data_IF_109307404684
#
_entry.id   IF_109307404684
#
_cell.length_a   1.000
_cell.length_b   1.000
_cell.length_c   1.000
_cell.angle_alpha   90.00
_cell.angle_beta   90.00
_cell.angle_gamma   90.00
#
_symmetry.space_group_name_H-M   'P 1'
#
loop_
_entity.id
_entity.type
_entity.pdbx_description
1 polymer ?
#
# COMPACT_ATOMS: atom_id res chain seq x y z
N UNK A 1 -0.64 30.03 13.75
CA UNK A 1 -1.30 29.24 13.46
C UNK A 1 -1.58 28.36 11.93
N UNK A 2 -1.40 29.13 10.94
CA UNK A 2 -0.93 28.85 9.47
C UNK A 2 0.46 28.04 9.04
N UNK A 3 1.20 28.36 9.54
CA UNK A 3 2.23 27.03 9.52
C UNK A 3 2.34 25.62 9.99
N UNK A 4 1.44 25.62 10.80
CA UNK A 4 0.97 24.31 11.93
C UNK A 4 0.34 23.11 10.74
N UNK A 5 -0.61 24.58 10.32
CA UNK A 5 -1.76 23.46 9.48
C UNK A 5 -0.78 23.46 8.33
N UNK A 6 0.02 23.99 7.61
CA UNK A 6 0.82 23.61 6.47
C UNK A 6 1.44 21.90 6.62
N UNK A 7 2.49 22.25 7.70
CA UNK A 7 3.09 20.96 8.12
C UNK A 7 2.12 19.89 8.31
N UNK A 8 0.89 19.76 9.44
CA UNK A 8 0.26 18.80 9.05
C UNK A 8 -0.66 18.51 8.03
N UNK A 9 -0.86 19.26 6.89
CA UNK A 9 -1.85 19.01 5.89
C UNK A 9 -0.55 18.40 4.74
N UNK A 10 1.05 18.23 4.66
CA UNK A 10 1.58 18.12 4.09
C UNK A 10 2.22 16.52 4.85
N UNK A 11 2.47 16.47 6.37
CA UNK A 11 2.75 15.22 6.79
C UNK A 11 1.44 14.20 6.61
N UNK A 12 -0.13 14.64 6.32
CA UNK A 12 -1.06 13.95 5.72
C UNK A 12 -0.83 13.59 4.58
N UNK A 13 -0.67 14.35 3.46
CA UNK A 13 -0.31 13.82 2.26
C UNK A 13 0.48 12.83 2.34
N UNK A 14 2.01 12.94 2.85
CA UNK A 14 3.16 11.94 2.68
C UNK A 14 2.45 10.19 3.26
N UNK A 15 1.43 10.76 4.50
CA UNK A 15 1.08 9.60 5.07
C UNK A 15 -0.10 8.76 4.50
N UNK A 16 -0.44 9.59 3.64
CA UNK A 16 -1.56 8.79 2.80
C UNK A 16 -0.85 8.26 1.18
N UNK A 17 -0.01 8.86 0.84
CA UNK A 17 0.74 8.09 -0.17
C UNK A 17 1.35 6.69 0.35
N UNK A 18 2.08 7.05 1.49
CA UNK A 18 2.71 5.50 2.25
C UNK A 18 1.33 4.61 2.55
N UNK A 19 0.60 5.06 2.94
CA UNK A 19 -0.54 4.02 2.64
C UNK A 19 -1.29 3.34 1.36
N UNK A 20 -1.01 4.46 0.51
CA UNK A 20 -1.71 3.84 -0.91
C UNK A 20 -0.88 2.59 -1.51
N UNK A 21 0.66 3.21 -1.07
CA UNK A 21 1.33 2.19 -1.68
C UNK A 21 1.12 1.16 -0.96
N UNK A 22 1.23 0.87 0.29
CA UNK A 22 0.93 -0.73 1.44
C UNK A 22 -0.13 -1.48 0.66
N UNK A 23 -1.75 -0.82 0.84
CA UNK A 23 -2.32 -1.26 -0.10
C UNK A 23 -2.45 -1.59 -1.33
N UNK A 24 -1.50 -0.41 -2.33
CA UNK A 24 -1.32 -1.22 -3.55
C UNK A 24 -0.52 -2.85 -3.55
N UNK A 25 0.92 -3.12 -2.74
CA UNK A 25 1.36 -4.11 -2.40
C UNK A 25 0.74 -5.40 -2.09
N UNK A 26 -0.60 -4.68 -1.03
CA UNK A 26 -1.37 -6.00 -0.42
C UNK A 26 -2.10 -6.81 -1.96
N UNK A 27 -2.84 -5.68 -2.10
CA UNK A 27 -3.12 -5.82 -3.88
C UNK A 27 -2.49 -6.88 -4.74
N UNK A 28 -1.61 -6.46 -5.28
CA UNK A 28 -0.66 -7.59 -5.98
C UNK A 28 -0.11 -8.81 -5.62
N UNK A 29 0.02 -8.85 -4.04
CA UNK A 29 0.27 -10.13 -3.28
C UNK A 29 -0.79 -10.92 -3.09
N UNK A 30 -2.24 -10.34 -2.72
CA UNK A 30 -2.92 -11.15 -2.55
C UNK A 30 -3.77 -11.38 -4.28
N UNK A 31 -3.22 -10.95 -5.16
CA UNK A 31 -3.67 -11.47 -6.60
C UNK A 31 -3.00 -12.07 -7.04
N UNK A 32 -1.35 -12.21 -6.98
CA UNK A 32 -0.65 -13.72 -7.05
C UNK A 32 -0.71 -14.92 -5.84
N UNK A 33 -1.38 -14.54 -4.95
CA UNK A 33 -0.82 -15.81 -3.60
C UNK A 33 -2.24 -16.36 -4.05
N UNK A 34 -3.65 -15.66 -3.84
CA UNK A 34 -5.06 -16.44 -3.20
C UNK A 34 -6.10 -17.32 -4.32
N UNK A 35 -5.75 -16.26 -5.71
CA UNK A 35 -7.12 -16.63 -6.63
C UNK A 35 -7.85 -16.05 -6.05
N UNK A 36 -7.89 -15.38 -5.17
CA UNK A 36 -9.24 -14.42 -4.98
C UNK A 36 -9.35 -13.38 -5.28
N UNK A 37 -10.82 -13.53 -5.76
CA UNK A 37 -11.58 -12.39 -6.11
C UNK A 37 -11.40 -10.84 -5.37
N UNK A 38 -11.30 -9.91 -6.53
CA UNK A 38 -10.77 -8.66 -5.72
C UNK A 38 -12.04 -7.57 -4.83
N UNK A 39 -12.15 -8.21 -3.52
CA UNK A 39 -13.01 -7.58 -2.85
C UNK A 39 -12.63 -6.45 -1.97
N UNK A 40 -13.17 -4.97 -2.64
CA UNK A 40 -12.98 -3.48 -2.22
C UNK A 40 -13.19 -3.70 -0.79
N UNK A 41 -14.35 -3.87 0.22
CA UNK A 41 -14.68 -4.20 1.91
C UNK A 41 -12.82 -4.88 2.88
N UNK A 42 -12.72 -5.83 1.77
CA UNK A 42 -11.32 -6.56 2.77
C UNK A 42 -10.29 -4.93 2.27
N UNK A 43 -9.90 -4.72 1.22
CA UNK A 43 -9.14 -3.55 1.07
C UNK A 43 -9.34 -2.32 2.08
N UNK A 44 -10.41 -2.11 1.73
CA UNK A 44 -10.97 -0.91 2.86
C UNK A 44 -10.78 -1.41 4.20
N UNK A 45 -11.31 -2.21 4.68
CA UNK A 45 -10.76 -2.87 6.14
C UNK A 45 -9.52 -2.66 6.31
N UNK A 46 -8.48 -3.24 5.84
CA UNK A 46 -7.11 -3.10 5.50
C UNK A 46 -6.26 -1.42 5.84
N UNK A 47 -7.21 -0.62 4.74
CA UNK A 47 -6.64 0.60 4.94
C UNK A 47 -7.16 1.69 6.01
N UNK A 48 -8.49 1.07 6.68
CA UNK A 48 -8.85 1.75 7.85
C UNK A 48 -7.89 1.31 9.31
N UNK A 49 -7.22 0.19 9.30
CA UNK A 49 -6.50 -0.83 10.23
C UNK A 49 -5.23 0.14 10.66
N UNK A 50 -4.70 0.62 8.97
CA UNK A 50 -3.17 1.18 8.60
C UNK A 50 -3.19 2.52 9.18
N UNK A 51 -4.76 3.20 8.58
CA UNK A 51 -5.31 4.65 9.62
C UNK A 51 -5.12 4.86 10.72
N UNK A 52 -5.38 3.70 11.78
CA UNK A 52 -5.62 3.60 13.29
C UNK A 52 -4.34 3.30 13.56
N UNK A 53 -3.56 2.16 12.87
CA UNK A 53 -2.19 1.87 13.20
C UNK A 53 -1.63 3.50 13.59
N UNK A 54 -1.53 3.98 12.15
CA UNK A 54 -1.01 5.71 12.04
C UNK A 54 -1.09 6.62 12.94
N UNK A 55 -2.64 6.32 13.69
CA UNK A 55 -2.57 7.47 14.08
C UNK A 55 -2.41 7.38 15.94
N UNK A 56 -2.23 5.68 16.41
CA UNK A 56 -2.29 5.27 17.43
C UNK A 56 -0.17 6.11 18.06
N UNK A 57 0.34 5.56 16.66
CA UNK A 57 1.63 5.88 16.90
C UNK A 57 1.65 7.20 16.69
N UNK A 58 0.91 8.25 16.10
CA UNK A 58 1.61 9.68 15.96
C UNK A 58 1.05 10.02 17.71
N UNK A 59 -0.10 9.40 18.53
CA UNK A 59 -0.58 9.56 19.54
C UNK A 59 0.65 9.42 20.81
N UNK A 60 0.90 8.20 20.33
CA UNK A 60 2.17 7.79 21.39
C UNK A 60 3.85 8.96 21.41
N UNK A 61 3.88 9.41 19.81
CA UNK A 61 5.10 10.04 19.60
C UNK A 61 4.93 11.29 20.33
N UNK A 62 3.26 11.93 20.19
CA UNK A 62 2.99 13.03 21.07
C UNK A 62 3.08 13.07 22.34
N UNK A 63 2.71 11.84 23.38
CA UNK A 63 3.08 11.42 24.34
C UNK A 63 4.69 11.22 24.97
N UNK A 64 4.85 10.46 24.43
CA UNK A 64 6.71 10.60 24.15
C UNK A 64 7.15 12.34 24.40
N UNK A 65 6.88 12.75 23.47
CA UNK A 65 7.51 14.32 23.27
C UNK A 65 6.96 15.38 24.59
N UNK A 66 5.85 15.10 25.09
CA UNK A 66 4.87 15.54 26.01
C UNK A 66 5.94 15.67 27.19
N UNK A 67 6.10 13.84 27.59
CA UNK A 67 6.63 13.05 28.64
C UNK A 67 8.92 14.27 28.62
N UNK A 68 9.46 13.85 27.63
CA UNK A 68 10.72 14.45 27.26
C UNK A 68 10.57 16.14 28.11
N UNK A 69 9.25 16.62 27.27
CA UNK A 69 9.46 18.34 27.49
C UNK A 69 9.62 18.50 28.91
N UNK A 70 8.15 17.61 29.64
CA UNK A 70 8.14 17.30 31.27
C UNK A 70 9.24 17.15 32.30
N UNK A 71 9.68 16.48 31.67
CA UNK A 71 11.58 16.46 32.15
C UNK A 71 12.45 17.15 31.64
N UNK A 72 12.70 17.72 31.35
CA UNK A 72 13.50 18.46 30.32
C UNK A 72 13.05 19.98 31.16
N UNK A 73 11.62 20.38 31.71
CA UNK A 73 11.21 21.29 32.81
C UNK A 73 11.68 20.89 33.64
N UNK A 74 11.56 20.09 34.28
CA UNK A 74 11.97 19.24 35.59
C UNK A 74 13.33 19.82 36.09
N UNK A 75 14.19 19.27 35.23
CA UNK A 75 15.57 18.78 35.64
C UNK A 75 15.83 20.51 35.99
N UNK A 76 15.41 21.08 35.42
CA UNK A 76 16.23 22.54 34.94
C UNK A 76 15.28 23.46 35.71
N UNK A 77 14.88 23.32 36.94
CA UNK A 77 14.58 24.09 37.91
C UNK A 77 15.42 24.67 39.00
N UNK A 78 16.89 23.95 38.84
CA UNK A 78 17.94 24.36 39.75
C UNK A 78 19.07 25.25 39.11
N UNK A 79 18.98 25.94 37.69
CA UNK A 79 20.15 26.64 37.08
C UNK A 79 18.86 26.98 36.07
N UNK A 80 19.48 28.36 36.07
CA UNK A 80 18.88 29.68 34.66
C UNK A 80 19.01 28.78 32.90
N UNK A 81 18.35 28.82 32.55
CA UNK A 81 18.16 28.05 31.30
C UNK A 81 18.94 29.18 30.14
N UNK A 82 19.91 27.94 29.02
CA UNK A 82 20.51 28.59 28.18
C UNK A 82 19.64 29.14 27.25
N UNK A 83 19.62 30.39 26.06
CA UNK A 83 19.08 30.14 24.93
C UNK A 83 18.41 29.08 23.67
N UNK A 84 19.87 28.66 23.27
CA UNK A 84 19.02 26.84 22.87
C UNK A 84 18.39 25.81 23.75
N UNK A 85 18.40 25.86 24.89
CA UNK A 85 17.29 25.14 25.95
C UNK A 85 16.14 25.55 25.76
N UNK A 86 15.74 26.94 25.67
CA UNK A 86 14.22 27.79 25.57
C UNK A 86 13.89 27.14 24.40
N UNK A 87 14.73 26.99 22.98
CA UNK A 87 14.81 26.82 21.52
C UNK A 87 13.77 25.42 21.57
N UNK A 88 15.15 24.46 22.60
CA UNK A 88 14.34 23.07 22.37
C UNK A 88 13.13 22.94 22.53
N UNK A 89 12.24 23.39 24.09
CA UNK A 89 11.12 23.36 24.75
C UNK A 89 10.16 23.88 23.55
N UNK A 90 10.34 24.93 22.87
CA UNK A 90 9.65 25.66 22.07
C UNK A 90 9.71 24.51 20.25
N UNK A 91 10.61 23.95 20.25
CA UNK A 91 10.42 22.94 19.08
C UNK A 91 9.88 21.93 19.91
N UNK A 92 9.72 21.52 21.03
CA UNK A 92 9.00 20.01 21.64
C UNK A 92 7.72 20.27 21.54
N UNK A 93 7.50 21.74 22.37
CA UNK A 93 5.91 22.06 22.10
C UNK A 93 4.99 21.91 20.69
N UNK A 94 5.85 22.08 19.45
CA UNK A 94 5.83 22.63 18.14
C UNK A 94 5.27 20.98 17.51
N UNK A 95 6.19 20.02 17.93
CA UNK A 95 6.30 18.90 17.43
C UNK A 95 4.91 18.39 18.21
N UNK A 96 4.89 18.42 19.09
CA UNK A 96 3.90 17.15 19.87
C UNK A 96 2.70 17.95 19.19
N UNK A 97 2.35 19.14 18.87
CA UNK A 97 1.30 19.79 18.40
C UNK A 97 0.68 19.44 17.04
N UNK A 98 1.60 19.35 16.40
CA UNK A 98 1.60 18.78 14.92
C UNK A 98 1.68 16.94 15.14
N UNK A 99 1.90 16.36 15.42
CA UNK A 99 1.78 15.04 15.37
C UNK A 99 0.73 14.99 16.30
N UNK A 100 0.19 15.53 17.18
CA UNK A 100 -1.57 15.71 17.50
C UNK A 100 -2.87 15.65 16.22
N UNK A 101 -2.60 16.76 15.82
CA UNK A 101 -3.20 17.52 14.60
C UNK A 101 -2.95 16.06 13.52
N UNK A 102 -2.16 15.36 13.60
CA UNK A 102 -1.99 14.63 12.27
C UNK A 102 -2.80 13.39 12.61
N UNK A 103 -2.61 12.73 13.83
CA UNK A 103 -3.71 12.09 14.60
C UNK A 103 -4.91 12.56 14.44
N UNK A 104 -5.83 13.55 14.48
CA UNK A 104 -6.99 13.81 14.16
C UNK A 104 -7.11 13.74 12.92
N UNK A 105 -6.22 13.88 11.91
CA UNK A 105 -6.37 14.12 11.00
C UNK A 105 -6.53 12.65 9.95
N UNK A 106 -5.30 12.05 10.63
CA UNK A 106 -5.65 10.59 10.17
C UNK A 106 -6.83 9.67 10.56
N UNK A 107 -7.61 10.17 12.19
CA UNK A 107 -8.96 9.47 12.25
C UNK A 107 -9.79 10.15 11.56
N UNK A 108 -9.78 10.97 11.14
CA UNK A 108 -10.71 11.97 10.22
C UNK A 108 -11.04 11.13 8.41
N UNK A 109 -9.82 10.65 7.86
CA UNK A 109 -9.57 10.00 7.30
C UNK A 109 -10.46 8.78 7.23
N UNK A 110 -10.17 7.98 8.37
CA UNK A 110 -10.37 6.38 8.92
C UNK A 110 -11.96 6.38 8.93
N UNK A 111 -12.10 7.51 9.30
CA UNK A 111 -13.93 7.79 9.26
C UNK A 111 -14.79 7.95 8.41
N UNK A 112 -14.46 8.41 7.14
CA UNK A 112 -14.48 8.87 6.11
C UNK A 112 -14.36 7.71 4.78
N UNK A 113 -15.61 7.08 4.91
CA UNK A 113 -16.15 5.97 3.80
C UNK A 113 -15.47 6.14 2.54
N UNK A 114 -15.65 7.16 2.13
CA UNK A 114 -15.94 7.55 0.93
C UNK A 114 -14.00 8.26 0.46
N UNK A 115 -13.31 8.75 1.40
CA UNK A 115 -12.19 8.64 1.71
C UNK A 115 -11.26 7.57 1.59
N UNK A 116 -11.89 6.35 2.27
CA UNK A 116 -10.90 5.11 2.70
C UNK A 116 -11.53 4.58 0.88
N UNK A 117 -12.38 4.56 0.47
CA UNK A 117 -12.89 3.67 -1.07
C UNK A 117 -12.00 4.69 -2.10
N UNK A 118 -11.82 5.99 -2.02
CA UNK A 118 -11.20 6.84 -2.69
C UNK A 118 -9.94 6.12 -2.82
N UNK A 119 -8.96 6.15 -1.88
CA UNK A 119 -7.70 5.50 -1.48
C UNK A 119 -7.16 4.17 -1.91
N UNK A 120 -8.33 3.32 -1.74
CA UNK A 120 -8.47 2.09 -2.21
C UNK A 120 -8.76 1.80 -3.50
N UNK A 121 -9.21 2.22 -4.39
CA UNK A 121 -9.52 2.39 -5.82
C UNK A 121 -8.21 3.23 -6.66
N UNK A 122 -7.72 4.42 -5.83
CA UNK A 122 -6.21 4.65 -6.67
C UNK A 122 -5.23 3.60 -6.58
N UNK A 123 -5.03 3.12 -5.47
CA UNK A 123 -3.96 1.91 -5.06
C UNK A 123 -4.46 0.80 -6.42
N UNK A 124 -5.49 0.18 -6.47
CA UNK A 124 -6.08 -0.76 -7.38
C UNK A 124 -5.62 -0.48 -8.61
N UNK A 125 -5.99 1.01 -9.13
CA UNK A 125 -5.61 1.00 -10.59
C UNK A 125 -3.66 0.90 -10.45
N UNK A 126 -3.51 1.35 -9.68
CA UNK A 126 -2.02 1.95 -9.48
C UNK A 126 -1.09 0.03 -9.38
N UNK A 127 -1.92 -0.95 -8.92
CA UNK A 127 -1.76 -1.60 -8.89
C UNK A 127 -1.66 -2.69 -10.38
N UNK A 128 -2.93 -2.57 -11.29
CA UNK A 128 -3.02 -3.06 -12.20
C UNK A 128 -2.37 -2.29 -13.19
N UNK A 129 -2.24 -1.13 -13.23
CA UNK A 129 -0.95 -0.49 -14.03
C UNK A 129 0.35 -1.28 -13.65
N UNK A 130 0.93 -1.47 -12.96
CA UNK A 130 1.98 -1.76 -12.33
C UNK A 130 1.83 -3.54 -12.85
N UNK A 131 1.01 -4.38 -12.66
CA UNK A 131 1.19 -5.76 -13.29
C UNK A 131 0.99 -5.58 -14.41
N UNK A 132 0.24 -4.91 -15.31
CA UNK A 132 0.16 -4.81 -16.84
C UNK A 132 1.50 -4.28 -17.45
N UNK A 133 2.37 -3.77 -16.92
CA UNK A 133 3.78 -3.44 -17.16
C UNK A 133 4.67 -4.05 -17.03
N UNK A 134 4.50 -5.36 -15.77
CA UNK A 134 5.23 -6.04 -15.72
C UNK A 134 4.67 -7.66 -16.70
N UNK A 135 3.82 -7.84 -16.92
CA UNK A 135 3.43 -8.49 -17.79
C UNK A 135 3.49 -8.35 -19.33
N UNK A 136 3.60 -6.93 -19.76
CA UNK A 136 4.17 -6.33 -21.19
C UNK A 136 5.55 -6.49 -21.00
N UNK A 137 6.60 -6.21 -20.38
CA UNK A 137 7.60 -6.26 -19.53
C UNK A 137 8.09 -7.85 -20.33
N UNK A 138 7.77 -8.94 -19.33
CA UNK A 138 7.84 -10.41 -19.65
C UNK A 138 7.84 -10.30 -21.28
N UNK A 139 6.59 -10.24 -21.73
CA UNK A 139 5.96 -10.76 -23.15
C UNK A 139 7.43 -9.99 -23.99
N UNK A 140 7.43 -9.09 -23.99
CA UNK A 140 8.20 -8.48 -24.73
C UNK A 140 9.62 -9.19 -24.54
N UNK A 141 10.61 -9.32 -23.63
CA UNK A 141 11.27 -10.48 -22.90
C UNK A 141 11.17 -11.41 -23.53
N UNK A 142 10.03 -12.51 -23.76
CA UNK A 142 9.88 -13.43 -24.03
C UNK A 142 10.03 -13.30 -26.03
N UNK A 143 9.89 -12.45 -26.05
CA UNK A 143 10.48 -11.99 -27.74
C UNK A 143 10.33 -13.64 -28.20
N UNK A 144 9.20 -13.88 -29.24
CA UNK A 144 9.05 -14.43 -30.59
C UNK A 144 9.35 -13.56 -31.24
N UNK A 145 10.50 -13.36 -31.98
CA UNK A 145 10.87 -12.72 -32.91
C UNK A 145 9.49 -12.46 -34.10
N UNK A 146 9.23 -11.26 -33.66
CA UNK A 146 8.33 -11.12 -34.80
C UNK A 146 8.89 -10.49 -36.36
N UNK A 147 10.58 -10.77 -36.27
CA UNK A 147 11.20 -10.79 -37.67
C UNK A 147 12.04 -12.05 -37.66
N UNK A 148 11.32 -13.47 -37.10
CA UNK A 148 11.64 -14.36 -37.63
C UNK A 148 11.08 -14.64 -38.98
N UNK A 149 11.95 -15.21 -40.01
CA UNK A 149 11.16 -15.09 -41.38
C UNK A 149 10.03 -16.41 -41.70
N UNK A 150 10.72 -17.35 -40.49
CA UNK A 150 9.59 -17.91 -40.30
C UNK A 150 8.33 -18.06 -39.37
N UNK A 151 8.26 -17.20 -39.01
CA UNK A 151 6.88 -16.65 -37.77
C UNK A 151 6.04 -17.44 -37.82
N UNK A 152 5.16 -17.08 -38.81
CA UNK A 152 4.18 -17.16 -40.03
C UNK A 152 3.81 -18.89 -40.35
N UNK A 153 4.76 -19.13 -40.78
CA UNK A 153 5.14 -20.24 -41.06
C UNK A 153 5.18 -21.66 -39.97
N UNK A 154 5.93 -21.57 -39.12
CA UNK A 154 6.02 -22.08 -37.28
C UNK A 154 4.97 -21.83 -36.57
N UNK A 155 4.43 -21.05 -37.05
CA UNK A 155 2.70 -20.02 -36.09
C UNK A 155 1.91 -21.60 -35.98
N UNK A 156 1.47 -21.89 -36.65
CA UNK A 156 0.31 -22.99 -36.80
C UNK A 156 1.00 -24.16 -35.93
N UNK A 157 2.23 -24.41 -36.30
CA UNK A 157 2.85 -25.72 -35.40
C UNK A 157 2.66 -25.46 -34.19
N UNK A 158 3.39 -24.22 -33.46
CA UNK A 158 3.12 -23.99 -32.19
C UNK A 158 1.86 -23.79 -31.91
N UNK A 159 1.02 -23.34 -32.23
CA UNK A 159 -0.62 -23.21 -32.15
C UNK A 159 -0.98 -24.58 -31.80
N UNK A 160 -0.88 -25.83 -32.57
CA UNK A 160 -1.26 -27.02 -32.39
C UNK A 160 -0.53 -27.87 -31.25
N UNK A 161 0.67 -27.59 -30.91
CA UNK A 161 1.71 -28.00 -29.99
C UNK A 161 1.01 -27.12 -28.50
N UNK A 162 0.47 -26.05 -28.73
CA UNK A 162 -0.06 -25.26 -27.43
C UNK A 162 -1.49 -25.29 -27.06
N UNK A 163 -2.10 -25.96 -28.49
CA UNK A 163 -3.91 -26.67 -27.71
C UNK A 163 -3.67 -28.30 -27.51
N UNK A 164 -2.65 -28.86 -27.68
CA UNK A 164 -3.06 -30.31 -28.03
C UNK A 164 -2.01 -30.70 -26.56
N UNK A 165 -0.63 -29.85 -26.04
CA UNK A 165 -0.60 -30.04 -24.89
C UNK A 165 -0.37 -29.22 -24.01
N UNK A 166 -0.34 -27.67 -23.95
CA UNK A 166 -0.51 -27.61 -23.18
C UNK A 166 -1.86 -26.45 -22.36
N UNK A 167 -2.68 -26.42 -23.49
CA UNK A 167 -4.08 -26.58 -23.13
C UNK A 167 -4.63 -28.14 -22.39
N UNK A 168 -4.37 -28.88 -22.84
CA UNK A 168 -4.65 -30.28 -22.32
C UNK A 168 -4.14 -30.29 -21.07
N UNK A 169 -2.86 -29.97 -20.81
CA UNK A 169 -2.59 -30.42 -19.28
C UNK A 169 -3.35 -28.73 -18.02
N UNK A 170 -3.41 -27.32 -18.86
CA UNK A 170 -4.29 -27.26 -18.08
C UNK A 170 -5.89 -27.31 -18.08
N UNK A 171 -6.13 -28.06 -18.53
CA UNK A 171 -7.44 -28.54 -18.60
C UNK A 171 -7.58 -29.97 -17.47
N UNK A 172 -6.55 -30.73 -17.77
CA UNK A 172 -6.62 -31.95 -16.85
C UNK A 172 -6.29 -31.41 -15.30
N UNK A 173 -5.43 -30.13 -15.06
CA UNK A 173 -5.09 -29.35 -13.91
C UNK A 173 -6.52 -28.75 -13.26
N UNK A 174 -7.18 -28.92 -14.13
CA UNK A 174 -8.27 -27.61 -13.86
C UNK A 174 -9.06 -28.39 -13.28
N UNK A 175 -9.93 -30.04 -14.64
CA UNK A 175 -10.58 -31.18 -13.92
C UNK A 175 -10.23 -31.56 -12.43
N UNK A 176 -8.97 -31.69 -12.52
CA UNK A 176 -8.12 -32.45 -10.75
C UNK A 176 -8.45 -31.66 -9.75
N UNK A 177 -8.48 -29.95 -10.42
CA UNK A 177 -9.17 -29.04 -8.98
C UNK A 177 -10.23 -28.91 -8.65
N UNK A 178 -11.18 -28.88 -9.51
CA UNK A 178 -12.46 -28.92 -9.69
C UNK A 178 -13.18 -30.26 -9.15
N UNK A 179 -12.63 -31.65 -9.35
CA UNK A 179 -12.80 -32.73 -8.64
C UNK A 179 -13.68 -33.71 -9.68
N UNK A 180 -13.87 -32.98 -11.21
CA UNK A 180 -14.41 -33.42 -11.84
C UNK A 180 -13.19 -34.85 -12.79
N UNK A 181 -12.50 -35.10 -12.07
CA UNK A 181 -11.83 -36.65 -12.41
C UNK A 181 -13.03 -37.43 -12.25
N UNK A 182 -13.22 -38.31 -13.67
CA UNK A 182 -13.88 -39.06 -14.10
C UNK A 182 -15.33 -40.21 -13.20
N UNK A 183 -16.03 -38.91 -13.07
CA UNK A 183 -17.34 -39.84 -13.30
C UNK A 183 -17.71 -40.39 -14.64
N UNK A 184 -17.74 -41.82 -14.83
CA UNK A 184 -17.80 -42.78 -15.71
C UNK A 184 -17.39 -43.12 -17.16
N UNK A 185 -17.08 -44.07 -17.30
CA UNK A 185 -17.13 -44.87 -18.46
C UNK A 185 -15.32 -45.04 -19.27
#
# INVERSE_FOLDING_TARGET
MAAIKVIVDEGLKIALSALRMAVKNDIIVGALGDHADYDPERYAAAARHELHLLTRQNEQYARRVKDLRRELTRSRWTTDLTEDQHHDIIQLKLRRRVHEKLAEALEAVAADDDKVARLVRRAQRAASDEISDAVSSRLIKLNIDSHDPDYETRRAARTEVFLHIDLALLKLRHDEATGLSASDY
#
